data_IF_784627742704
#
_entry.id   IF_784627742704
#
_cell.length_a   1.000
_cell.length_b   1.000
_cell.length_c   1.000
_cell.angle_alpha   90.00
_cell.angle_beta   90.00
_cell.angle_gamma   90.00
#
_symmetry.space_group_name_H-M   'P 1'
#
loop_
_entity.id
_entity.type
_entity.pdbx_description
1 polymer ?
#
# COMPACT_ATOMS: atom_id res chain seq x y z
N UNK A 1 3.66 -19.31 16.70
CA UNK A 1 4.24 -20.08 15.41
C UNK A 1 3.80 -18.77 14.44
N UNK A 2 4.22 -18.21 13.69
CA UNK A 2 3.62 -17.69 12.52
C UNK A 2 3.45 -18.48 11.20
N UNK A 3 2.00 -18.35 10.79
CA UNK A 3 1.55 -19.69 9.66
C UNK A 3 1.30 -18.89 8.54
N UNK A 4 1.62 -19.28 7.26
CA UNK A 4 1.38 -19.12 6.02
C UNK A 4 -0.36 -18.52 5.87
N UNK A 5 -0.42 -17.43 5.14
CA UNK A 5 -1.37 -16.76 4.70
C UNK A 5 -2.04 -17.76 3.43
N UNK A 6 -3.56 -17.99 3.51
CA UNK A 6 -3.99 -18.54 2.55
C UNK A 6 -4.22 -17.78 1.31
N UNK A 7 -3.31 -17.09 0.39
CA UNK A 7 -3.91 -16.34 -1.38
C UNK A 7 -4.59 -16.77 -2.15
N UNK A 8 -5.65 -16.51 -1.55
CA UNK A 8 -6.57 -17.01 -2.61
C UNK A 8 -6.90 -15.91 -4.35
N UNK A 9 -7.30 -14.82 -3.95
CA UNK A 9 -7.29 -13.79 -4.81
C UNK A 9 -6.08 -13.64 -6.01
N UNK A 10 -6.69 -13.21 -7.18
CA UNK A 10 -6.00 -13.02 -8.28
C UNK A 10 -5.66 -11.85 -8.79
N UNK A 11 -4.78 -11.14 -9.19
CA UNK A 11 -4.40 -9.37 -9.47
C UNK A 11 -5.08 -9.38 -11.13
N UNK A 12 -4.72 -10.18 -11.85
CA UNK A 12 -4.40 -10.34 -13.38
C UNK A 12 -6.12 -10.51 -13.34
N UNK A 13 -7.10 -11.18 -12.40
CA UNK A 13 -8.60 -11.40 -12.76
C UNK A 13 -9.07 -10.01 -12.43
N UNK A 14 -8.94 -8.85 -11.27
CA UNK A 14 -9.68 -8.25 -11.17
C UNK A 14 -8.48 -6.97 -10.65
N UNK A 15 -7.76 -6.46 -11.63
CA UNK A 15 -7.02 -5.61 -11.14
C UNK A 15 -7.16 -4.14 -10.65
N UNK A 16 -8.23 -4.02 -11.48
CA UNK A 16 -8.85 -2.81 -10.68
C UNK A 16 -9.36 -2.75 -9.34
N UNK A 17 -9.42 -3.74 -8.61
CA UNK A 17 -9.57 -3.79 -7.26
C UNK A 17 -8.35 -3.33 -6.21
N UNK A 18 -6.97 -3.03 -7.10
CA UNK A 18 -5.96 -3.21 -6.47
C UNK A 18 -5.44 -1.85 -7.07
N UNK A 19 -5.91 -0.71 -6.73
CA UNK A 19 -5.73 0.49 -7.62
C UNK A 19 -3.93 1.07 -7.05
N UNK A 20 -3.22 1.69 -7.84
CA UNK A 20 -2.32 2.33 -7.33
C UNK A 20 -2.36 3.56 -6.71
N UNK A 21 -1.01 3.31 -5.89
CA UNK A 21 -0.83 4.93 -5.37
C UNK A 21 -0.12 5.61 -6.05
N UNK A 22 -0.63 7.15 -6.28
CA UNK A 22 0.08 8.05 -6.67
C UNK A 22 1.55 8.55 -6.19
N UNK A 23 1.82 8.25 -4.94
CA UNK A 23 2.71 8.43 -4.61
C UNK A 23 3.80 7.49 -3.98
N UNK A 24 2.99 6.26 -3.93
CA UNK A 24 4.26 5.30 -3.84
C UNK A 24 3.79 4.33 -4.26
N UNK A 25 5.40 3.96 -5.15
CA UNK A 25 5.27 2.55 -5.87
C UNK A 25 4.44 0.91 -5.77
N UNK A 26 3.60 1.37 -4.97
CA UNK A 26 3.25 0.19 -5.00
C UNK A 26 1.05 0.31 -4.91
N UNK A 27 0.54 -1.14 -4.78
CA UNK A 27 -1.02 -1.56 -4.73
C UNK A 27 -1.60 -1.01 -3.85
N UNK A 28 -2.85 -0.37 -3.68
CA UNK A 28 -3.71 -0.58 -2.38
C UNK A 28 -4.17 -2.02 -1.99
N UNK A 29 -3.96 -2.94 -1.03
CA UNK A 29 -4.55 -3.83 -0.82
C UNK A 29 -5.61 -3.73 0.70
N UNK A 30 -6.97 -3.49 0.22
CA UNK A 30 -7.36 -3.10 1.70
C UNK A 30 -7.93 -3.74 2.74
N UNK A 31 -7.68 -5.12 2.62
CA UNK A 31 -7.55 -6.40 3.84
C UNK A 31 -6.84 -6.79 3.39
N UNK A 32 -6.30 -7.98 4.44
CA UNK A 32 -5.28 -9.19 4.22
C UNK A 32 -5.91 -10.72 3.46
N UNK A 33 -6.71 -10.85 3.85
CA UNK A 33 -7.73 -11.70 3.14
C UNK A 33 -7.05 -11.44 1.12
N UNK A 34 -7.58 -10.27 0.77
CA UNK A 34 -7.68 -9.58 -0.47
C UNK A 34 -6.08 -9.66 -1.30
N UNK A 35 -5.01 -10.12 -0.51
CA UNK A 35 -3.69 -10.32 -1.24
C UNK A 35 -3.56 -11.25 -2.36
N UNK A 36 -3.24 -10.92 -3.54
CA UNK A 36 -2.90 -11.10 -4.19
C UNK A 36 -1.70 -12.12 -4.26
N UNK A 37 -2.31 -13.98 -4.63
CA UNK A 37 -1.30 -14.73 -5.03
C UNK A 37 -0.51 -14.92 -6.05
N UNK A 38 -0.63 -13.81 -7.29
CA UNK A 38 0.05 -13.43 -8.65
C UNK A 38 1.06 -11.97 -8.48
N UNK A 39 0.57 -11.23 -7.66
CA UNK A 39 1.33 -10.10 -7.53
C UNK A 39 2.48 -10.01 -6.43
N UNK A 40 3.81 -9.90 -7.64
CA UNK A 40 5.15 -9.77 -6.78
C UNK A 40 5.51 -8.54 -6.03
N UNK A 41 4.90 -7.40 -6.64
CA UNK A 41 5.21 -6.00 -6.84
C UNK A 41 5.13 -5.39 -5.04
N UNK A 42 5.34 -4.43 -4.65
CA UNK A 42 4.98 -3.64 -3.43
C UNK A 42 3.48 -3.83 -3.43
N UNK A 43 3.05 -4.07 -2.08
CA UNK A 43 1.79 -4.03 -1.76
C UNK A 43 1.57 -2.82 -0.51
N UNK A 44 0.62 -1.99 -0.15
CA UNK A 44 -0.03 -1.36 0.79
C UNK A 44 -0.92 -1.93 1.47
N UNK A 45 -0.83 -2.65 2.51
CA UNK A 45 -2.05 -4.03 3.82
C UNK A 45 -2.04 -3.21 4.69
N UNK A 46 -3.07 -3.11 5.64
CA UNK A 46 -3.66 -2.44 6.66
C UNK A 46 -2.51 -2.68 7.54
N UNK A 47 -2.57 -1.82 8.91
CA UNK A 47 -1.51 -2.39 10.38
C UNK A 47 -2.26 -3.76 10.57
N UNK A 48 -3.29 -3.89 10.63
CA UNK A 48 -3.30 -5.23 11.53
C UNK A 48 -3.04 -6.40 10.36
N UNK A 49 -2.31 -6.31 9.34
CA UNK A 49 -1.14 -7.45 8.57
C UNK A 49 -0.48 -7.86 9.61
N UNK A 50 0.04 -7.35 10.59
CA UNK A 50 1.10 -7.46 11.78
C UNK A 50 0.71 -8.66 12.38
N UNK A 51 -0.63 -8.62 12.91
CA UNK A 51 -1.44 -9.98 13.42
C UNK A 51 -1.11 -11.35 12.94
N UNK A 52 -1.09 -11.29 11.44
CA UNK A 52 -0.98 -12.53 10.57
C UNK A 52 0.45 -12.31 9.64
N UNK A 53 1.45 -11.82 10.17
CA UNK A 53 2.78 -11.67 9.85
C UNK A 53 3.44 -12.90 9.31
N UNK A 54 4.15 -13.58 8.34
CA UNK A 54 4.95 -14.26 8.12
C UNK A 54 5.86 -13.94 7.53
N UNK A 55 7.26 -14.04 8.61
CA UNK A 55 8.37 -13.53 7.73
C UNK A 55 9.16 -14.21 6.40
N UNK A 56 8.72 -15.75 5.99
CA UNK A 56 8.62 -16.83 5.65
C UNK A 56 8.17 -16.18 3.86
N UNK A 57 6.88 -15.80 4.39
CA UNK A 57 6.20 -15.50 3.09
C UNK A 57 6.19 -13.86 2.48
N UNK A 58 6.62 -13.15 3.93
CA UNK A 58 6.31 -11.89 3.17
C UNK A 58 7.66 -10.65 3.93
N UNK A 59 8.27 -9.64 3.34
CA UNK A 59 9.16 -8.98 3.65
C UNK A 59 8.50 -8.01 3.90
N UNK A 60 8.63 -6.84 4.76
CA UNK A 60 8.28 -5.60 5.25
C UNK A 60 9.09 -5.18 4.94
N UNK A 61 8.80 -3.89 3.90
CA UNK A 61 9.98 -2.60 3.79
C UNK A 61 9.54 -1.40 4.69
N UNK A 62 8.69 -1.69 4.83
CA UNK A 62 8.29 0.23 5.64
C UNK A 62 6.47 0.45 5.93
N UNK A 63 6.36 1.95 6.21
CA UNK A 63 4.62 1.90 6.51
C UNK A 63 4.86 3.39 5.56
N UNK A 64 3.59 3.57 5.08
CA UNK A 64 3.16 5.06 4.45
C UNK A 64 2.89 5.61 5.99
N UNK A 65 4.36 7.24 5.80
CA UNK A 65 4.51 7.62 6.85
C UNK A 65 4.44 9.18 6.65
N UNK A 66 3.91 10.52 7.44
CA UNK A 66 4.58 11.72 7.00
C UNK A 66 6.16 11.92 6.68
N UNK A 67 6.51 11.57 7.81
CA UNK A 67 8.33 11.86 7.70
C UNK A 67 9.09 10.83 6.68
N UNK A 68 8.18 10.12 6.09
CA UNK A 68 8.71 8.88 4.88
C UNK A 68 10.19 8.69 5.89
N UNK A 69 9.44 7.97 6.35
CA UNK A 69 10.73 7.06 7.61
C UNK A 69 11.56 5.92 7.00
N UNK A 70 10.52 5.36 5.79
CA UNK A 70 11.17 3.99 5.23
C UNK A 70 11.69 4.86 3.71
N UNK A 71 11.45 6.09 3.16
CA UNK A 71 12.21 6.41 2.25
C UNK A 71 11.70 5.89 0.90
N UNK A 72 10.40 5.28 0.91
CA UNK A 72 9.54 4.72 0.00
C UNK A 72 8.81 6.03 -1.08
N UNK A 73 8.38 6.84 -0.62
CA UNK A 73 8.11 7.56 -1.05
C UNK A 73 8.19 8.41 -2.37
N UNK A 74 7.59 8.26 -3.42
CA UNK A 74 8.30 8.48 -4.96
C UNK A 74 7.48 10.03 -5.04
N UNK A 75 6.43 10.07 -4.91
CA UNK A 75 5.85 11.79 -4.95
C UNK A 75 5.52 12.76 -4.08
N UNK A 76 6.02 14.02 -3.52
CA UNK A 76 5.36 14.69 -2.53
C UNK A 76 5.22 15.73 -3.38
N UNK A 77 3.78 16.28 -2.78
CA UNK A 77 2.09 17.08 -3.62
C UNK A 77 3.13 18.35 -2.73
N UNK A 78 2.72 19.13 -3.26
CA UNK A 78 3.05 21.03 -3.23
C UNK A 78 1.34 21.70 -3.39
N UNK A 79 1.88 23.27 -2.64
CA UNK A 79 0.69 23.86 -3.53
C UNK A 79 0.15 24.36 -4.67
N UNK A 80 0.88 23.89 -5.59
CA UNK A 80 0.33 24.00 -6.95
C UNK A 80 -0.71 22.52 -7.39
N UNK A 81 0.08 21.49 -6.15
CA UNK A 81 -1.31 20.23 -6.57
C UNK A 81 -2.25 20.55 -6.26
N UNK A 82 -2.29 20.96 -4.98
CA UNK A 82 -3.36 20.95 -3.89
C UNK A 82 -3.18 21.68 -2.76
N UNK A 83 -4.12 22.63 -2.36
CA UNK A 83 -3.84 23.81 -1.07
C UNK A 83 -4.06 22.90 -0.04
N UNK A 84 -4.75 21.98 0.06
CA UNK A 84 -4.39 20.78 1.15
C UNK A 84 -3.31 19.95 1.11
N UNK A 85 -1.81 20.07 0.27
CA UNK A 85 -1.29 19.22 -0.63
C UNK A 85 -0.60 18.59 0.94
N UNK A 86 -0.28 19.22 2.61
CA UNK A 86 0.11 18.75 3.54
C UNK A 86 -0.75 17.27 4.13
N UNK A 87 -2.03 17.69 3.56
CA UNK A 87 -2.39 16.25 4.10
C UNK A 87 -2.63 14.67 3.52
N UNK A 88 -2.29 15.32 1.66
CA UNK A 88 -1.61 14.57 0.78
C UNK A 88 -0.66 13.58 0.90
N UNK A 89 0.43 14.84 1.98
CA UNK A 89 1.85 14.10 2.44
C UNK A 89 1.62 13.13 3.19
N UNK A 90 0.28 13.53 3.98
CA UNK A 90 0.69 12.53 5.80
C UNK A 90 0.57 10.70 5.42
N UNK A 91 0.14 10.39 4.23
CA UNK A 91 0.19 8.69 3.58
C UNK A 91 0.23 8.51 2.43
N UNK A 92 -0.10 7.73 2.18
CA UNK A 92 -0.19 6.69 0.27
C UNK A 92 -1.66 7.73 0.30
N UNK A 93 -1.85 8.00 -0.79
CA UNK A 93 -2.81 8.38 -2.03
C UNK A 93 -3.17 7.84 -3.22
N UNK A 94 -4.65 7.67 -3.28
CA UNK A 94 -5.09 7.21 -4.41
C UNK A 94 -5.45 8.38 -5.31
N UNK A 95 -5.15 8.38 -6.71
CA UNK A 95 -6.26 8.99 -7.12
C UNK A 95 -7.28 8.34 -8.02
N UNK A 96 -8.59 9.22 -7.88
CA UNK A 96 -9.72 8.78 -8.42
C UNK A 96 -10.29 9.97 -8.95
N UNK A 97 -10.44 9.47 -10.24
CA UNK A 97 -10.32 10.88 -11.31
C UNK A 97 -9.40 11.94 -11.77
N UNK A 98 -10.37 13.08 -11.07
CA UNK A 98 -9.24 14.38 -10.98
C UNK A 98 -8.94 14.63 -9.51
N UNK A 99 -9.57 13.97 -8.30
CA UNK A 99 -9.43 14.11 -6.97
C UNK A 99 -7.86 13.30 -6.30
N UNK A 100 -7.59 13.81 -5.34
CA UNK A 100 -6.34 12.80 -4.42
C UNK A 100 -7.19 12.30 -3.34
N UNK A 101 -7.20 11.14 -3.36
CA UNK A 101 -8.12 10.55 -1.58
C UNK A 101 -6.72 10.14 -0.70
N UNK A 102 -6.53 10.77 -0.26
CA UNK A 102 -5.76 10.20 0.92
C UNK A 102 -6.13 9.19 2.07
N UNK A 103 -4.93 7.87 1.90
CA UNK A 103 -5.54 6.91 2.69
C UNK A 103 -4.47 6.70 4.14
N UNK A 104 -5.84 5.77 5.10
CA UNK A 104 -4.92 5.51 6.08
C UNK A 104 -3.47 5.00 6.27
N UNK A 105 -2.56 4.97 6.96
CA UNK A 105 -1.43 3.68 7.21
C UNK A 105 -1.60 2.88 6.43
N UNK A 106 -0.33 2.42 5.67
CA UNK A 106 -0.36 0.89 5.29
C UNK A 106 0.98 0.35 5.41
N UNK A 107 1.22 -0.65 5.97
CA UNK A 107 2.45 -1.32 5.43
C UNK A 107 2.96 -1.81 4.24
N UNK A 108 4.00 -1.41 3.77
CA UNK A 108 4.72 -1.63 2.67
C UNK A 108 4.75 -3.12 2.81
N UNK A 109 4.25 -4.31 2.12
CA UNK A 109 5.26 -5.79 2.12
C UNK A 109 5.05 -5.80 0.61
N UNK A 110 6.26 -6.78 0.51
CA UNK A 110 6.59 -7.48 -0.66
C UNK A 110 6.62 -9.60 -0.84
N UNK A 111 5.90 -9.48 -1.26
CA UNK A 111 5.88 -11.62 -1.44
C UNK A 111 7.60 -11.73 -1.43
N UNK A 112 8.07 -12.80 -0.69
CA UNK A 112 9.27 -13.93 -0.83
C UNK A 112 9.06 -15.09 -2.18
#
# INVERSE_FOLDING_TARGET
RHEDILLVRRYEQEPERYPHYDNYDAIEVSKTVDIPCDYFGVMGVPITFLDKYNPAQFEILGITDRQNTSGLRTKKYSAADSPNYNDLNARSVLRVGNDYKPCYARILIRRR
#
